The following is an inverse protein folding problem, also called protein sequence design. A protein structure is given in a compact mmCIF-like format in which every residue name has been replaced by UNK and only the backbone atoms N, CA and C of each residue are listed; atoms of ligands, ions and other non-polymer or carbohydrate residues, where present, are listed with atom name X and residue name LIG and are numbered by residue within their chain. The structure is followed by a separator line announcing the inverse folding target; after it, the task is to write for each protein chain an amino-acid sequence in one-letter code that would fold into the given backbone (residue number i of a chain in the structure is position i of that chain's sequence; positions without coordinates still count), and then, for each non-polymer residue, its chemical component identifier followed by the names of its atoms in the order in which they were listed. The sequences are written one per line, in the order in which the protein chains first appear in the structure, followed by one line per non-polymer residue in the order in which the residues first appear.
data_IF_057984792353
#
_entry.id   IF_057984792353
#
_cell.length_a   1.000
_cell.length_b   1.000
_cell.length_c   1.000
_cell.angle_alpha   90.00
_cell.angle_beta   90.00
_cell.angle_gamma   90.00
#
_symmetry.space_group_name_H-M   'P 1'
#
loop_
_entity.id
_entity.type
_entity.pdbx_description
1 polymer ?
#
# COMPACT_ATOMS: atom_id res chain seq x y z
N UNK A 1 78.25 -6.25 -28.18
CA UNK A 1 77.44 -5.04 -28.25
C UNK A 1 76.06 -5.23 -27.48
N UNK A 2 76.36 -4.45 -26.52
CA UNK A 2 75.04 -4.60 -25.61
C UNK A 2 73.80 -3.25 -25.99
N UNK A 3 72.78 -3.95 -26.65
CA UNK A 3 71.78 -3.08 -26.98
C UNK A 3 70.59 -2.74 -25.39
N UNK A 4 71.04 -1.45 -25.42
CA UNK A 4 69.97 -0.81 -23.64
C UNK A 4 68.50 -0.41 -24.45
N UNK A 5 67.33 -0.95 -24.34
CA UNK A 5 66.32 -0.57 -24.42
C UNK A 5 65.88 0.38 -23.63
N UNK A 6 65.65 1.22 -23.60
CA UNK A 6 64.63 2.68 -22.44
C UNK A 6 63.01 2.70 -23.32
N UNK A 7 62.71 2.27 -21.81
CA UNK A 7 61.00 1.75 -21.75
C UNK A 7 60.50 3.00 -20.96
N UNK A 8 60.12 3.84 -22.16
CA UNK A 8 59.17 4.85 -21.83
C UNK A 8 57.98 4.50 -21.50
N UNK A 9 57.64 5.01 -19.86
CA UNK A 9 56.72 4.86 -19.23
C UNK A 9 55.79 6.42 -19.41
N UNK A 10 54.73 6.26 -20.03
CA UNK A 10 53.68 7.47 -20.16
C UNK A 10 52.36 7.22 -19.14
N UNK A 11 53.31 8.47 -18.22
CA UNK A 11 52.28 9.10 -17.23
C UNK A 11 50.44 9.50 -18.25
N UNK A 12 49.44 9.09 -17.66
CA UNK A 12 48.19 9.05 -18.14
C UNK A 12 47.73 9.75 -16.63
N UNK A 13 46.96 11.16 -17.30
CA UNK A 13 46.57 11.79 -15.47
C UNK A 13 45.28 11.18 -16.12
N UNK A 14 44.81 10.27 -14.55
CA UNK A 14 43.30 10.17 -14.74
C UNK A 14 42.38 11.06 -14.37
N UNK A 15 41.49 11.41 -15.49
CA UNK A 15 40.50 12.57 -14.92
C UNK A 15 39.45 12.20 -14.16
N UNK A 16 39.69 12.62 -12.92
CA UNK A 16 38.81 11.97 -12.16
C UNK A 16 36.68 12.74 -12.48
N UNK A 17 36.33 11.83 -13.30
CA UNK A 17 34.81 12.37 -13.46
C UNK A 17 34.30 12.12 -12.53
N UNK A 18 33.87 13.36 -11.95
CA UNK A 18 33.06 13.40 -10.63
C UNK A 18 31.02 12.83 -11.22
N UNK A 19 31.46 11.65 -10.58
CA UNK A 19 29.41 11.32 -11.40
C UNK A 19 28.74 11.92 -10.31
N UNK A 20 27.96 13.10 -10.33
CA UNK A 20 27.09 13.52 -10.08
C UNK A 20 25.86 12.36 -9.76
N UNK A 21 25.66 11.41 -9.39
CA UNK A 21 24.66 10.67 -9.08
C UNK A 21 24.07 11.09 -8.23
N UNK A 22 22.79 12.22 -9.10
CA UNK A 22 21.49 12.46 -8.98
C UNK A 22 20.88 11.21 -8.02
N UNK A 23 20.61 11.08 -7.15
CA UNK A 23 20.48 10.03 -6.32
C UNK A 23 18.47 9.77 -6.90
N UNK A 24 18.08 9.21 -7.52
CA UNK A 24 17.03 8.93 -7.26
C UNK A 24 15.88 9.02 -5.87
N UNK A 25 14.57 9.34 -5.39
CA UNK A 25 13.81 9.46 -4.33
C UNK A 25 13.86 7.67 -4.16
N UNK A 26 14.70 7.75 -2.93
CA UNK A 26 14.63 6.13 -2.47
C UNK A 26 13.02 5.47 -2.23
N UNK A 27 12.77 3.95 -2.60
CA UNK A 27 11.51 3.35 -2.72
C UNK A 27 10.57 3.68 -1.78
N UNK A 28 11.66 3.85 -0.58
CA UNK A 28 11.23 3.73 0.85
C UNK A 28 10.59 5.36 0.97
N UNK A 29 10.68 6.49 0.59
CA UNK A 29 10.20 7.65 0.29
C UNK A 29 8.99 8.02 -0.84
N UNK A 30 8.95 7.08 -1.73
CA UNK A 30 8.02 6.94 -2.80
C UNK A 30 6.75 6.23 -1.77
N UNK A 31 7.24 5.10 -1.41
CA UNK A 31 5.99 4.24 -0.33
C UNK A 31 5.74 4.47 0.97
N UNK A 32 6.62 5.38 1.45
CA UNK A 32 6.10 6.64 2.42
C UNK A 32 4.51 7.83 2.03
N UNK A 33 5.16 8.39 0.86
CA UNK A 33 3.90 9.27 0.49
C UNK A 33 2.60 8.52 -0.30
N UNK A 34 2.46 7.26 -0.53
CA UNK A 34 1.48 7.13 -0.57
C UNK A 34 0.31 7.07 0.04
N UNK A 35 -0.65 6.83 -0.77
CA UNK A 35 -2.49 7.41 -0.05
C UNK A 35 -2.74 6.05 0.43
N UNK A 36 -3.49 6.37 1.94
CA UNK A 36 -3.67 4.84 2.65
C UNK A 36 -5.21 5.17 2.94
N UNK A 37 -6.13 4.38 2.87
CA UNK A 37 -7.36 4.39 2.97
C UNK A 37 -7.79 3.54 3.77
N UNK A 38 -8.01 3.55 5.20
CA UNK A 38 -8.14 2.70 6.40
C UNK A 38 -9.89 2.81 6.63
N UNK A 39 -10.00 1.54 6.86
CA UNK A 39 -11.49 1.07 6.87
C UNK A 39 -11.86 0.11 7.92
N UNK A 40 -12.17 0.41 9.24
CA UNK A 40 -12.59 -0.48 10.29
C UNK A 40 -14.21 -0.84 10.52
N UNK A 41 -14.12 -2.42 10.50
CA UNK A 41 -15.64 -2.64 10.16
C UNK A 41 -16.03 -3.42 12.19
N UNK A 42 -17.15 -2.93 12.50
CA UNK A 42 -18.36 -3.43 13.55
C UNK A 42 -19.24 -4.06 12.73
N UNK A 43 -18.98 -5.52 13.34
CA UNK A 43 -20.53 -6.20 12.60
C UNK A 43 -21.53 -6.40 13.30
N UNK A 44 -22.68 -6.50 13.22
CA UNK A 44 -23.79 -6.72 13.69
C UNK A 44 -23.74 -7.88 14.90
N UNK A 45 -24.36 -8.38 15.75
CA UNK A 45 -24.79 -9.10 16.54
C UNK A 45 -25.03 -10.54 16.18
N UNK A 46 -26.02 -10.33 15.76
CA UNK A 46 -26.82 -11.08 14.62
C UNK A 46 -25.87 -11.66 12.92
N UNK A 47 -24.30 -11.02 12.79
CA UNK A 47 -24.06 -11.38 11.60
C UNK A 47 -23.09 -13.26 11.81
N UNK A 48 -23.52 -13.64 10.78
CA UNK A 48 -23.13 -15.01 11.33
C UNK A 48 -21.42 -14.96 10.72
N UNK A 49 -20.64 -15.86 10.83
CA UNK A 49 -19.43 -16.42 10.82
C UNK A 49 -19.50 -16.69 8.98
N UNK A 50 -20.14 -17.27 8.10
CA UNK A 50 -19.95 -17.14 7.08
C UNK A 50 -20.25 -16.08 6.30
N UNK A 51 -21.05 -15.25 6.57
CA UNK A 51 -21.49 -14.22 5.55
C UNK A 51 -20.16 -13.06 6.52
N UNK A 52 -19.66 -12.77 7.17
CA UNK A 52 -17.92 -12.40 7.86
C UNK A 52 -17.18 -12.78 6.99
N UNK A 53 -16.81 -14.10 6.53
CA UNK A 53 -16.20 -14.85 5.89
C UNK A 53 -16.28 -14.32 4.69
N UNK A 54 -17.02 -13.96 3.29
CA UNK A 54 -17.45 -13.84 2.58
C UNK A 54 -16.88 -12.08 2.49
N UNK A 55 -17.33 -11.13 3.59
CA UNK A 55 -17.13 -9.79 3.29
C UNK A 55 -15.30 -10.30 3.36
N UNK A 56 -15.13 -10.85 3.81
CA UNK A 56 -13.28 -10.58 4.06
C UNK A 56 -12.75 -10.71 2.71
N UNK A 57 -13.24 -12.00 2.38
CA UNK A 57 -13.03 -12.33 0.73
C UNK A 57 -13.05 -11.70 -0.40
N UNK A 58 -14.72 -10.73 -0.44
CA UNK A 58 -14.65 -9.82 -1.16
C UNK A 58 -14.38 -8.58 -1.33
N UNK A 59 -13.79 -8.26 -0.17
CA UNK A 59 -13.33 -6.98 0.16
C UNK A 59 -11.59 -7.35 -0.11
N UNK A 60 -10.70 -8.46 -0.16
CA UNK A 60 -9.26 -8.70 -0.42
C UNK A 60 -9.64 -9.07 -1.98
N UNK A 61 -10.92 -9.39 -2.52
CA UNK A 61 -10.60 -9.62 -4.46
C UNK A 61 -10.49 -8.20 -4.72
N UNK A 62 -10.81 -7.25 -4.27
CA UNK A 62 -11.43 -6.06 -5.01
C UNK A 62 -9.52 -5.39 -5.67
N UNK A 63 -8.11 -5.22 -4.81
CA UNK A 63 -7.23 -5.35 -5.48
C UNK A 63 -7.51 -5.92 -6.77
N UNK A 64 -7.47 -7.10 -7.09
CA UNK A 64 -8.18 -7.80 -8.77
C UNK A 64 -8.82 -6.82 -9.71
N UNK A 65 -10.32 -6.33 -8.70
CA UNK A 65 -11.10 -5.90 -9.49
C UNK A 65 -11.32 -4.40 -9.82
N UNK A 66 -10.30 -3.26 -9.16
CA UNK A 66 -10.07 -2.32 -9.20
C UNK A 66 -8.41 -1.76 -9.59
N UNK A 67 -8.12 -1.23 -10.46
CA UNK A 67 -6.70 -1.33 -11.29
C UNK A 67 -6.17 0.04 -10.27
N UNK A 68 -6.86 0.96 -9.97
CA UNK A 68 -6.19 2.42 -8.53
C UNK A 68 -5.95 1.22 -7.57
N UNK A 69 -6.31 0.46 -6.99
CA UNK A 69 -5.40 0.08 -5.71
C UNK A 69 -4.26 -1.12 -6.04
N UNK A 70 -3.21 0.32 -5.20
CA UNK A 70 -1.71 -0.18 -5.52
C UNK A 70 -1.60 -1.58 -4.76
N UNK A 71 -1.91 -1.69 -3.14
CA UNK A 71 -2.28 -2.49 -2.35
C UNK A 71 -3.15 -2.86 -1.47
N UNK A 72 -3.85 -3.67 -0.88
CA UNK A 72 -4.47 -3.98 -0.01
C UNK A 72 -4.39 -4.85 1.23
N UNK A 73 -4.46 -4.61 2.31
CA UNK A 73 -4.07 -5.92 3.63
C UNK A 73 -4.70 -5.05 4.68
N UNK A 74 -5.42 -6.23 5.42
CA UNK A 74 -6.27 -6.02 6.03
C UNK A 74 -5.86 -7.58 7.73
N UNK A 75 -6.70 -7.63 8.65
CA UNK A 75 -6.77 -7.99 9.97
C UNK A 75 -7.63 -8.09 10.71
N UNK A 76 -7.82 -8.92 11.72
CA UNK A 76 -8.28 -8.64 12.62
C UNK A 76 -7.90 -8.23 13.92
N UNK A 77 -8.71 -7.43 14.99
CA UNK A 77 -7.74 -6.82 15.94
C UNK A 77 -7.34 -7.65 17.01
N UNK A 78 -6.11 -7.86 17.28
CA UNK A 78 -5.48 -8.61 18.18
C UNK A 78 -5.11 -8.01 19.39
N UNK A 79 -5.19 -6.71 19.73
CA UNK A 79 -4.90 -5.49 20.46
C UNK A 79 -5.38 -6.53 22.01
N UNK A 80 -4.60 -5.97 22.98
CA UNK A 80 -4.72 -6.03 24.23
C UNK A 80 -5.14 -5.22 25.36
N UNK A 81 -5.41 -3.72 24.70
CA UNK A 81 -5.75 -3.13 24.97
C UNK A 81 -7.28 -2.49 25.53
N UNK A 82 -8.39 -3.56 24.99
CA UNK A 82 -9.55 -3.69 24.56
C UNK A 82 -10.27 -2.37 24.44
N UNK A 83 -9.46 -1.16 23.21
CA UNK A 83 -10.19 0.08 22.91
C UNK A 83 -10.64 -0.09 21.68
N UNK A 84 -10.91 -1.33 20.99
CA UNK A 84 -11.13 -1.37 19.83
C UNK A 84 -12.82 -0.86 19.75
N UNK A 85 -13.68 -0.83 20.77
CA UNK A 85 -14.99 -0.61 20.69
C UNK A 85 -15.87 -1.57 19.86
N UNK A 86 -15.71 -2.42 20.04
CA UNK A 86 -16.41 -3.93 18.81
C UNK A 86 -16.18 -3.72 17.61
N UNK A 87 -14.83 -3.31 16.95
CA UNK A 87 -14.43 -2.81 15.92
C UNK A 87 -13.64 -4.40 15.55
N UNK A 88 -13.94 -5.12 14.58
CA UNK A 88 -13.06 -6.75 14.96
C UNK A 88 -12.05 -6.45 13.68
N UNK A 89 -12.21 -5.71 12.43
CA UNK A 89 -11.31 -5.76 11.21
C UNK A 89 -11.28 -4.59 10.55
N UNK A 90 -9.70 -4.51 10.04
CA UNK A 90 -8.96 -3.58 9.67
C UNK A 90 -8.55 -3.77 8.50
N UNK A 91 -9.11 -3.00 7.27
CA UNK A 91 -8.79 -2.96 6.20
C UNK A 91 -7.83 -1.88 5.57
N UNK A 92 -6.42 -1.50 5.02
CA UNK A 92 -6.01 -0.75 4.60
C UNK A 92 -5.59 -0.99 3.40
N UNK A 93 -6.41 -0.18 2.50
CA UNK A 93 -6.32 0.14 0.92
C UNK A 93 -5.69 1.33 0.41
N UNK A 94 -4.20 0.71 -0.60
CA UNK A 94 -3.47 1.46 -0.85
C UNK A 94 -3.49 2.00 -2.48
N UNK A 95 -3.85 3.83 -2.45
CA UNK A 95 -3.18 4.19 -3.46
C UNK A 95 -2.27 5.02 -3.94
N UNK A 96 -2.41 4.96 -5.21
CA UNK A 96 -0.74 5.91 -5.51
C UNK A 96 -0.84 7.08 -5.07
N UNK A 97 -2.05 8.21 -4.99
CA UNK A 97 -2.82 9.36 -4.72
C UNK A 97 -4.23 9.63 -4.62
N UNK A 98 -5.08 10.47 -3.95
CA UNK A 98 -6.08 10.94 -3.98
C UNK A 98 -7.35 10.24 -5.11
N UNK A 99 -6.54 10.83 -6.39
CA UNK A 99 -7.23 10.45 -7.51
C UNK A 99 -7.72 8.88 -7.64
N UNK A 100 -6.93 7.71 -7.25
CA UNK A 100 -6.86 6.62 -6.80
C UNK A 100 -8.37 6.49 -6.00
N UNK A 101 -8.97 7.05 -5.15
CA UNK A 101 -9.33 6.96 -4.17
C UNK A 101 -10.82 7.29 -5.11
N UNK A 102 -11.14 8.22 -5.61
CA UNK A 102 -11.68 8.76 -6.19
C UNK A 102 -12.54 8.15 -7.30
N UNK A 103 -11.56 7.54 -7.84
CA UNK A 103 -11.71 6.51 -9.20
C UNK A 103 -12.46 5.03 -8.55
N UNK A 104 -12.28 4.71 -6.91
CA UNK A 104 -12.44 3.80 -6.16
C UNK A 104 -14.23 3.14 -5.56
N UNK A 105 -14.33 4.80 -4.88
CA UNK A 105 -15.35 5.14 -3.91
C UNK A 105 -16.30 4.28 -5.26
N UNK A 106 -16.67 5.66 -6.30
CA UNK A 106 -18.20 5.36 -7.02
C UNK A 106 -17.65 3.72 -8.33
N UNK A 107 -16.58 3.08 -7.97
CA UNK A 107 -16.20 1.93 -8.97
C UNK A 107 -17.42 0.70 -8.66
N UNK A 108 -18.04 0.70 -9.87
CA UNK A 108 -18.75 -0.27 -9.76
C UNK A 108 -18.72 -1.84 -8.74
N UNK A 109 -17.70 -2.27 -8.82
CA UNK A 109 -17.31 -3.75 -7.96
C UNK A 109 -16.88 -2.69 -6.23
N UNK A 110 -16.94 -1.76 -5.95
CA UNK A 110 -16.98 -1.64 -4.64
C UNK A 110 -18.10 -1.30 -4.41
N UNK A 111 -18.98 -0.57 -5.31
CA UNK A 111 -20.22 -0.29 -4.86
C UNK A 111 -21.30 -1.62 -4.57
N UNK A 112 -20.63 -2.58 -5.46
CA UNK A 112 -20.90 -4.39 -5.38
C UNK A 112 -20.78 -4.66 -4.04
N UNK A 113 -19.70 -5.02 -3.51
CA UNK A 113 -18.80 -5.07 -2.28
C UNK A 113 -19.78 -4.31 -1.00
N UNK A 114 -20.24 -3.18 -1.24
CA UNK A 114 -21.04 -2.10 -0.17
C UNK A 114 -22.24 -2.36 -0.08
N UNK A 115 -22.52 -3.11 -1.19
CA UNK A 115 -24.13 -3.53 -1.13
C UNK A 115 -23.99 -4.78 -0.27
N UNK A 116 -23.53 -6.11 -0.33
CA UNK A 116 -23.64 -6.96 0.75
C UNK A 116 -22.64 -6.63 1.80
N UNK A 117 -22.23 -5.47 2.35
CA UNK A 117 -21.63 -5.00 3.72
C UNK A 117 -22.90 -4.57 4.44
N UNK A 118 -23.76 -3.99 3.64
CA UNK A 118 -24.60 -3.21 4.43
C UNK A 118 -25.32 -3.97 5.44
N UNK A 119 -25.91 -4.98 5.42
CA UNK A 119 -27.04 -5.71 6.03
C UNK A 119 -26.10 -5.90 7.12
N UNK A 120 -25.08 -6.61 7.49
CA UNK A 120 -24.66 -7.09 8.38
C UNK A 120 -23.75 -5.82 9.14
N UNK A 121 -23.33 -5.10 8.90
CA UNK A 121 -22.87 -3.51 9.26
C UNK A 121 -23.41 -3.33 10.09
N UNK A 122 -22.71 -2.99 11.46
CA UNK A 122 -23.26 -2.33 12.65
C UNK A 122 -22.60 -0.85 12.24
N UNK A 123 -21.48 -0.55 12.61
CA UNK A 123 -20.76 0.45 12.25
C UNK A 123 -19.86 0.65 11.36
N UNK A 124 -18.82 1.32 10.74
CA UNK A 124 -17.52 1.80 10.20
C UNK A 124 -17.01 2.68 10.31
N UNK A 125 -15.47 3.12 10.67
CA UNK A 125 -14.74 3.63 10.80
C UNK A 125 -13.63 3.74 9.46
N UNK A 126 -13.50 5.24 8.96
CA UNK A 126 -12.87 5.77 7.97
C UNK A 126 -11.68 6.81 8.42
N UNK A 127 -10.55 6.53 8.16
CA UNK A 127 -9.39 7.51 7.97
C UNK A 127 -8.90 6.59 7.34
N UNK A 128 -8.01 8.08 6.47
CA UNK A 128 -7.54 8.37 5.23
C UNK A 128 -6.33 9.02 5.67
N UNK A 129 -4.92 9.17 4.93
CA UNK A 129 -3.72 9.80 5.19
C UNK A 129 -2.56 9.28 4.20
N UNK A 130 -1.99 10.36 4.01
CA UNK A 130 -0.82 10.05 3.19
C UNK A 130 0.60 10.01 4.12
N UNK A 131 1.19 8.80 4.19
CA UNK A 131 2.24 8.58 4.46
C UNK A 131 3.55 9.55 4.59
N UNK A 132 4.19 9.95 5.46
CA UNK A 132 4.89 10.51 5.94
C UNK A 132 6.34 10.25 6.25
#
# INVERSE_FOLDING_TARGET
MKTIIIAFAALFPALAMADHHKEAPSAKKEAAALFRHVVCFKFKKEAKPKQIKNIEKEFADLKGKIQTIVDLEWGTNVSPEDRAKGFTHCFIVTFKNRAGLDVYLPHAEHQAFVKILKPILDDVFVFDFIGK
#
